data_IF_754636336979
#
_entry.id   IF_754636336979
#
_cell.length_a   1.000
_cell.length_b   1.000
_cell.length_c   1.000
_cell.angle_alpha   90.00
_cell.angle_beta   90.00
_cell.angle_gamma   90.00
#
_symmetry.space_group_name_H-M   'P 1'
#
loop_
_entity.id
_entity.type
_entity.pdbx_description
1 polymer ?
#
# COMPACT_ATOMS: atom_id res chain seq x y z
N UNK A 1 9.77 -11.69 -8.70
CA UNK A 1 9.99 -11.35 -7.66
C UNK A 1 8.71 -10.34 -7.30
N UNK A 2 8.73 -9.34 -7.87
CA UNK A 2 7.54 -7.90 -7.95
C UNK A 2 6.45 -8.18 -8.06
N UNK A 3 6.67 -8.96 -9.06
CA UNK A 3 4.20 -9.72 -9.45
C UNK A 3 4.23 -10.78 -7.97
N UNK A 4 5.44 -11.60 -7.77
CA UNK A 4 4.66 -12.12 -6.96
C UNK A 4 4.19 -12.02 -5.35
N UNK A 5 5.26 -10.38 -5.27
CA UNK A 5 4.67 -9.67 -3.76
C UNK A 5 3.58 -8.83 -3.75
N UNK A 6 3.43 -8.52 -5.50
CA UNK A 6 2.02 -7.48 -5.37
C UNK A 6 0.40 -8.85 -5.43
N UNK A 7 0.74 -9.89 -6.44
CA UNK A 7 -0.14 -10.86 -6.09
C UNK A 7 -0.74 -11.51 -4.88
N UNK A 8 0.48 -11.61 -4.12
CA UNK A 8 0.36 -12.14 -2.78
C UNK A 8 -0.38 -11.10 -1.82
N UNK A 9 0.30 -9.76 -2.10
CA UNK A 9 -0.22 -8.76 -1.40
C UNK A 9 -1.63 -8.56 -1.47
N UNK A 10 -2.32 -8.58 -2.72
CA UNK A 10 -3.55 -8.31 -3.09
C UNK A 10 -4.10 -9.16 -2.86
N UNK A 11 -3.90 -10.86 -2.39
CA UNK A 11 -4.59 -11.72 -2.20
C UNK A 11 -5.05 -11.60 -0.60
N UNK A 12 -3.86 -11.29 0.15
CA UNK A 12 -4.87 -10.75 1.83
C UNK A 12 -5.09 -9.56 1.63
N UNK A 13 -4.95 -8.25 1.00
CA UNK A 13 -5.55 -7.15 1.29
C UNK A 13 -7.01 -7.08 0.79
N UNK A 14 -7.51 -7.93 0.08
CA UNK A 14 -8.49 -8.04 -0.14
C UNK A 14 -9.71 -8.97 0.65
N UNK A 15 -8.85 -9.80 1.60
CA UNK A 15 -9.89 -10.73 2.97
C UNK A 15 -9.22 -9.58 3.95
N UNK A 16 -8.99 -8.58 4.00
CA UNK A 16 -8.51 -7.83 5.39
C UNK A 16 -9.41 -6.76 6.10
N UNK A 17 -10.33 -7.13 6.89
CA UNK A 17 -11.34 -6.46 7.74
C UNK A 17 -11.16 -4.74 7.52
N UNK A 18 -10.18 -4.24 7.48
CA UNK A 18 -9.49 -2.88 7.47
C UNK A 18 -9.35 -2.27 6.04
N UNK A 19 -8.80 -2.78 5.28
CA UNK A 19 -8.69 -2.15 3.64
C UNK A 19 -9.38 -2.77 2.81
N UNK A 20 -9.47 -4.45 2.98
CA UNK A 20 -10.78 -5.13 1.97
C UNK A 20 -12.13 -4.26 1.44
N UNK A 21 -12.48 -3.53 2.69
CA UNK A 21 -13.56 -2.95 1.83
C UNK A 21 -13.26 -1.71 0.69
N UNK A 22 -12.66 -0.90 1.26
CA UNK A 22 -12.02 0.09 0.52
C UNK A 22 -11.72 -0.07 -0.91
N UNK A 23 -10.88 -1.48 -0.82
CA UNK A 23 -10.37 -2.06 -2.45
C UNK A 23 -11.60 -2.72 -3.29
N UNK A 24 -12.27 -3.43 -2.51
CA UNK A 24 -14.00 -4.12 -3.27
C UNK A 24 -14.93 -3.22 -3.30
N UNK A 25 -14.56 -2.13 -2.93
CA UNK A 25 -15.70 -1.29 -3.24
C UNK A 25 -15.18 -0.30 -4.26
N UNK A 26 -13.77 -0.33 -4.77
CA UNK A 26 -13.46 0.83 -5.35
C UNK A 26 -13.13 0.13 -6.69
N UNK A 27 -12.61 -1.55 -7.15
CA UNK A 27 -12.13 -2.33 -8.02
C UNK A 27 -12.85 -2.87 -8.14
N UNK A 28 -13.88 -2.68 -9.49
CA UNK A 28 -14.74 -4.06 -10.16
C UNK A 28 -14.13 -5.52 -10.19
N UNK A 29 -14.88 -6.12 -10.24
CA UNK A 29 -14.06 -7.58 -10.21
C UNK A 29 -13.50 -8.42 -11.13
N UNK A 30 -13.70 -8.13 -12.22
CA UNK A 30 -13.13 -7.64 -13.48
C UNK A 30 -11.69 -7.07 -14.20
N UNK A 31 -11.86 -6.14 -13.22
CA UNK A 31 -10.87 -5.09 -13.46
C UNK A 31 -9.36 -5.07 -12.52
N UNK A 32 -9.69 -6.11 -11.23
CA UNK A 32 -8.74 -6.75 -10.63
C UNK A 32 -7.48 -6.95 -11.83
N UNK A 33 -6.98 -7.83 -12.56
CA UNK A 33 -5.85 -8.45 -13.47
C UNK A 33 -5.46 -7.22 -13.98
N UNK A 34 -5.79 -5.87 -14.61
CA UNK A 34 -5.22 -4.73 -14.74
C UNK A 34 -4.87 -3.84 -13.48
N UNK A 35 -5.65 -3.89 -12.53
CA UNK A 35 -5.14 -3.45 -11.48
C UNK A 35 -3.73 -3.75 -10.61
N UNK A 36 -3.52 -5.26 -10.86
CA UNK A 36 -2.05 -6.35 -10.01
C UNK A 36 -1.21 -6.27 -11.37
N UNK A 37 -1.43 -5.28 -12.81
CA UNK A 37 -0.26 -5.36 -13.74
C UNK A 37 -0.27 -3.57 -13.55
N UNK A 38 -0.90 -2.30 -12.94
CA UNK A 38 -0.46 -1.37 -12.85
C UNK A 38 0.50 -1.87 -11.62
N UNK A 39 -0.10 -2.14 -10.77
CA UNK A 39 0.98 -1.86 -8.99
C UNK A 39 2.13 -2.75 -9.14
N UNK A 40 1.85 -3.86 -10.43
CA UNK A 40 3.54 -4.21 -10.55
C UNK A 40 4.21 -3.71 -11.77
N UNK A 41 3.86 -2.89 -11.82
CA UNK A 41 4.58 -1.95 -13.28
C UNK A 41 5.02 -0.23 -12.15
N UNK A 42 4.21 -0.28 -11.67
CA UNK A 42 4.83 0.86 -10.39
C UNK A 42 5.91 0.43 -8.94
N UNK A 43 5.71 -0.62 -8.54
CA UNK A 43 6.71 -1.66 -8.06
C UNK A 43 8.02 -1.28 -8.91
N UNK A 44 7.89 -2.08 -10.10
CA UNK A 44 9.17 -2.02 -11.08
C UNK A 44 9.76 -0.63 -11.62
N UNK A 45 8.95 0.07 -11.41
CA UNK A 45 9.46 1.58 -11.65
C UNK A 45 10.01 2.15 -10.25
N UNK A 46 9.69 1.78 -9.36
CA UNK A 46 10.11 2.25 -7.96
C UNK A 46 11.44 1.97 -7.73
N UNK A 47 11.19 0.77 -7.57
CA UNK A 47 12.67 -0.31 -7.12
C UNK A 47 13.55 -0.13 -7.96
N UNK A 48 13.24 -0.49 -9.23
CA UNK A 48 13.97 -1.16 -10.82
C UNK A 48 14.32 0.09 -11.73
N UNK A 49 14.03 1.28 -11.39
CA UNK A 49 13.93 2.39 -12.19
C UNK A 49 13.55 2.53 -13.90
N UNK A 50 13.00 1.38 -13.79
CA UNK A 50 12.41 1.13 -15.36
C UNK A 50 11.12 1.85 -16.09
N UNK A 51 10.69 2.94 -15.40
CA UNK A 51 9.96 3.70 -16.00
C UNK A 51 8.63 3.13 -16.60
N UNK A 52 7.93 1.91 -16.26
CA UNK A 52 6.78 1.06 -16.73
C UNK A 52 5.95 1.70 -16.46
N UNK A 53 5.92 2.57 -14.88
CA UNK A 53 5.12 3.24 -14.52
C UNK A 53 4.74 4.74 -14.53
N UNK A 54 3.76 5.26 -15.14
CA UNK A 54 3.84 6.82 -15.78
C UNK A 54 2.20 7.38 -15.21
N UNK A 55 2.12 6.55 -14.55
CA UNK A 55 0.49 7.02 -13.47
C UNK A 55 0.74 8.06 -12.31
N UNK A 56 -0.37 8.94 -11.97
CA UNK A 56 -0.39 9.48 -10.73
C UNK A 56 -0.93 9.18 -9.88
N UNK A 57 -0.37 8.50 -8.77
CA UNK A 57 -1.21 7.81 -7.66
C UNK A 57 -1.91 8.45 -6.79
N UNK A 58 -1.68 9.73 -6.28
CA UNK A 58 -2.13 10.63 -5.39
C UNK A 58 -3.42 11.11 -6.10
N UNK A 59 -3.99 11.26 -6.82
CA UNK A 59 -5.12 11.66 -6.95
C UNK A 59 -6.12 10.80 -6.87
N UNK A 60 -5.82 9.46 -7.16
CA UNK A 60 -6.57 8.41 -6.65
C UNK A 60 -6.75 8.11 -5.49
N UNK A 61 -5.89 7.85 -4.24
CA UNK A 61 -5.91 8.05 -3.24
C UNK A 61 -6.81 8.97 -2.85
N UNK A 62 -6.35 10.61 -2.60
CA UNK A 62 -7.28 11.74 -2.48
C UNK A 62 -8.76 11.73 -2.61
N UNK A 63 -9.30 10.93 -3.95
CA UNK A 63 -10.86 11.04 -4.00
C UNK A 63 -11.35 9.88 -2.60
N UNK A 64 -10.44 9.05 -2.31
CA UNK A 64 -11.68 8.15 -1.56
C UNK A 64 -11.01 8.76 0.00
N UNK A 65 -12.63 9.35 0.31
CA UNK A 65 -12.94 10.32 1.78
C UNK A 65 -12.52 9.50 3.31
N UNK A 66 -12.45 8.08 3.32
CA UNK A 66 -13.02 7.76 4.56
C UNK A 66 -11.05 6.82 4.73
N UNK A 67 -10.07 7.23 4.11
CA UNK A 67 -8.69 6.69 4.28
C UNK A 67 -8.09 7.72 5.62
N UNK A 68 -7.46 6.83 6.42
CA UNK A 68 -7.23 7.37 7.67
C UNK A 68 -5.76 6.56 8.15
N UNK A 69 -5.11 7.04 9.11
CA UNK A 69 -4.42 6.57 9.15
C UNK A 69 -4.05 4.70 9.96
N UNK A 70 -5.53 4.13 10.10
CA UNK A 70 -5.85 2.89 10.51
C UNK A 70 -5.52 2.43 8.93
N UNK A 71 -6.00 2.53 7.93
CA UNK A 71 -5.82 1.94 6.57
C UNK A 71 -4.44 2.16 6.51
N UNK A 72 -3.53 2.99 6.09
CA UNK A 72 -2.23 3.18 6.06
C UNK A 72 -1.64 2.62 6.99
N UNK A 73 -1.61 2.16 8.31
CA UNK A 73 -1.00 1.23 9.11
C UNK A 73 -0.98 0.15 8.57
N UNK A 74 -2.62 -0.43 8.62
CA UNK A 74 -3.00 -1.81 8.18
C UNK A 74 -2.04 -2.03 6.96
N UNK A 75 -2.10 -1.64 5.81
CA UNK A 75 -1.66 -1.47 4.38
C UNK A 75 -0.22 -1.73 4.71
N UNK A 76 0.70 -1.02 5.18
CA UNK A 76 1.92 -1.30 5.79
C UNK A 76 2.26 -2.28 6.49
N UNK A 77 1.72 -2.69 7.43
CA UNK A 77 1.96 -3.90 8.14
C UNK A 77 2.01 -5.45 7.40
N UNK A 78 0.58 -5.54 6.19
CA UNK A 78 0.28 -6.67 5.47
C UNK A 78 1.33 -6.63 4.74
N UNK A 79 1.66 -5.31 3.54
CA UNK A 79 2.51 -5.52 2.71
C UNK A 79 4.16 -5.72 3.40
N UNK A 80 4.65 -5.49 4.76
CA UNK A 80 5.92 -5.72 5.05
C UNK A 80 5.77 -7.01 5.78
N UNK A 81 4.67 -8.05 5.56
CA UNK A 81 4.48 -9.19 6.32
C UNK A 81 4.99 -10.44 5.23
N UNK A 82 4.15 -9.50 4.05
CA UNK A 82 4.23 -10.38 2.31
C UNK A 82 5.53 -10.52 2.01
N UNK A 83 6.43 -9.08 2.31
CA UNK A 83 7.43 -9.31 1.46
C UNK A 83 8.80 -9.79 2.48
N UNK A 84 9.07 -9.62 3.79
CA UNK A 84 9.26 -10.60 4.94
C UNK A 84 9.37 -12.14 4.21
N UNK A 85 7.77 -12.64 4.24
CA UNK A 85 7.87 -14.22 3.76
C UNK A 85 8.15 -14.43 1.98
N UNK A 86 8.63 -13.70 1.30
CA UNK A 86 8.34 -13.90 -0.12
C UNK A 86 10.05 -13.32 -1.11
N UNK A 87 10.89 -12.43 -0.28
CA UNK A 87 11.97 -11.76 -0.32
C UNK A 87 12.92 -11.92 0.56
N UNK A 88 14.23 -11.99 0.05
CA UNK A 88 15.30 -12.18 0.82
C UNK A 88 15.61 -11.11 1.62
N UNK A 89 15.80 -10.80 3.12
CA UNK A 89 15.70 -9.39 3.69
C UNK A 89 16.48 -8.32 3.48
N UNK A 90 17.49 -8.57 2.34
CA UNK A 90 18.15 -7.11 2.09
C UNK A 90 17.16 -6.38 0.86
N UNK A 91 16.14 -7.41 -0.15
CA UNK A 91 15.09 -6.97 -0.80
C UNK A 91 13.86 -6.74 -0.16
N UNK A 92 13.60 -7.43 0.72
CA UNK A 92 12.40 -7.01 1.81
C UNK A 92 12.33 -5.88 2.57
N UNK A 93 13.76 -5.45 3.11
CA UNK A 93 14.34 -3.92 3.73
C UNK A 93 13.81 -2.98 2.15
N UNK A 94 14.05 -2.69 0.97
CA UNK A 94 14.05 -2.33 -0.12
C UNK A 94 12.59 -1.76 -0.23
N UNK A 95 11.58 -2.65 -0.60
CA UNK A 95 10.50 -2.86 -0.39
C UNK A 95 9.91 -1.99 0.56
N UNK A 96 10.29 -2.53 2.00
CA UNK A 96 9.74 -1.39 3.38
C UNK A 96 10.21 -0.12 3.47
N UNK A 97 11.20 0.39 3.18
CA UNK A 97 11.86 1.53 3.18
C UNK A 97 10.98 2.05 2.14
N UNK A 98 11.22 2.14 1.43
CA UNK A 98 10.36 2.32 -0.20
C UNK A 98 9.07 2.64 0.10
N UNK A 99 8.07 1.77 0.86
CA UNK A 99 6.75 1.73 1.48
C UNK A 99 6.34 2.81 2.28
N UNK A 100 7.07 3.00 3.30
CA UNK A 100 6.54 3.66 4.40
C UNK A 100 6.96 4.91 4.13
N UNK A 101 8.00 4.97 3.13
CA UNK A 101 7.93 6.67 2.65
C UNK A 101 7.40 7.15 2.12
N UNK A 102 6.28 6.35 1.08
CA UNK A 102 5.18 6.16 0.42
C UNK A 102 4.05 6.78 1.10
N UNK A 103 3.74 5.74 1.99
CA UNK A 103 2.31 5.58 2.46
C UNK A 103 2.30 7.20 3.78
N UNK A 104 3.55 7.47 4.46
CA UNK A 104 3.78 8.19 4.94
C UNK A 104 3.30 9.85 4.27
N UNK A 105 4.23 10.17 2.64
CA UNK A 105 3.71 10.93 2.19
C UNK A 105 2.83 11.48 1.66
N UNK A 106 1.82 9.56 1.08
CA UNK A 106 0.07 10.04 1.05
C UNK A 106 -0.99 10.77 2.06
N UNK A 107 -0.66 10.12 3.21
CA UNK A 107 -1.04 10.10 4.50
C UNK A 107 -0.97 11.45 4.86
N UNK A 108 0.27 12.55 4.45
CA UNK A 108 0.12 13.60 5.18
C UNK A 108 -0.41 14.89 3.79
N UNK A 109 0.00 14.36 2.59
CA UNK A 109 -1.24 15.40 1.91
C UNK A 109 -2.00 15.13 1.84
N UNK A 110 -2.64 14.14 2.14
CA UNK A 110 -4.30 13.88 2.12
C UNK A 110 -5.02 14.76 3.19
N UNK A 111 -3.82 14.32 4.73
CA UNK A 111 -4.26 15.33 5.72
C UNK A 111 -4.14 16.88 5.49
N UNK A 112 -3.16 17.58 4.77
CA UNK A 112 -2.86 18.98 4.10
C UNK A 112 -4.50 19.39 3.22
N UNK A 113 -4.48 18.26 2.28
CA UNK A 113 -5.32 18.77 1.37
C UNK A 113 -6.92 18.78 2.29
N UNK A 114 -7.00 18.45 2.91
CA UNK A 114 -7.65 18.06 4.28
C UNK A 114 -8.04 19.18 5.28
N UNK A 115 -7.35 20.14 4.91
CA UNK A 115 -6.90 21.17 6.20
C UNK A 115 -6.83 21.10 7.70
N UNK A 116 -5.51 19.78 7.63
CA UNK A 116 -5.60 19.19 8.88
C UNK A 116 -4.30 19.67 9.26
N UNK A 117 -4.11 20.27 10.76
CA UNK A 117 -2.77 20.79 10.73
C UNK A 117 -1.87 19.04 11.02
N UNK A 118 -0.80 19.54 9.88
CA UNK A 118 0.30 18.67 9.96
C UNK A 118 1.92 18.86 10.58
N UNK A 119 1.87 19.75 11.13
CA UNK A 119 2.91 20.13 12.18
C UNK A 119 3.07 19.01 13.09
N UNK A 120 1.95 18.51 13.79
CA UNK A 120 2.06 17.06 14.95
C UNK A 120 1.84 16.02 14.38
N UNK A 121 2.05 15.78 13.03
CA UNK A 121 1.69 14.59 12.44
C UNK A 121 3.28 13.78 12.35
N UNK A 122 3.42 13.14 13.39
CA UNK A 122 4.62 12.26 13.29
C UNK A 122 4.31 10.94 12.13
N UNK A 123 5.73 10.09 11.72
CA UNK A 123 5.18 9.30 10.98
C UNK A 123 4.51 8.17 11.68
N UNK A 124 3.98 7.07 10.27
CA UNK A 124 3.18 6.27 11.55
C UNK A 124 3.91 5.23 12.02
N UNK A 125 3.66 4.80 13.19
CA UNK A 125 3.94 3.90 13.89
C UNK A 125 3.65 2.24 13.40
N UNK A 126 4.55 1.08 13.57
CA UNK A 126 4.45 -0.05 12.92
C UNK A 126 2.87 -0.79 13.83
N UNK A 127 2.03 -1.34 13.15
CA UNK A 127 1.30 -1.41 13.76
C UNK A 127 1.44 -3.03 14.57
N UNK A 128 0.72 -3.24 16.22
CA UNK A 128 1.77 -4.39 16.83
C UNK A 128 0.26 -4.68 18.07
N UNK A 129 -0.19 -5.83 17.51
CA UNK A 129 0.12 -6.63 16.99
C UNK A 129 -0.39 -7.14 15.61
N UNK A 130 0.45 -8.62 14.55
CA UNK A 130 0.05 -8.51 13.78
C UNK A 130 -1.49 -9.27 13.14
N UNK A 131 -2.20 -8.54 12.58
CA UNK A 131 -3.46 -9.39 12.07
C UNK A 131 -3.27 -10.70 11.54
N UNK A 132 -3.64 -12.22 12.04
CA UNK A 132 -3.43 -13.04 11.28
C UNK A 132 -4.61 -12.99 10.38
N UNK A 133 -4.65 -13.52 9.29
CA UNK A 133 -6.11 -13.77 8.20
C UNK A 133 -6.44 -15.16 9.08
N UNK A 134 -7.94 -15.29 9.15
CA UNK A 134 -8.52 -16.63 9.58
C UNK A 134 -8.11 -17.46 8.45
N UNK A 135 -8.10 -18.71 9.29
CA UNK A 135 -7.82 -20.03 8.61
C UNK A 135 -9.05 -20.82 7.41
#
# INVERSE_FOLDING_TARGET
MIRAVVDRFYADARRDPVIGPVFNRIIAAEAWPAHLATIADFWSSMLLGTGRYAGRPMPKHMAIPELSDAHFMRWLALFRRTVDELCPPDIAALFIERSERIGNSFRMNIAMRRGEDITTMAPLERETPLWMPPR
#
